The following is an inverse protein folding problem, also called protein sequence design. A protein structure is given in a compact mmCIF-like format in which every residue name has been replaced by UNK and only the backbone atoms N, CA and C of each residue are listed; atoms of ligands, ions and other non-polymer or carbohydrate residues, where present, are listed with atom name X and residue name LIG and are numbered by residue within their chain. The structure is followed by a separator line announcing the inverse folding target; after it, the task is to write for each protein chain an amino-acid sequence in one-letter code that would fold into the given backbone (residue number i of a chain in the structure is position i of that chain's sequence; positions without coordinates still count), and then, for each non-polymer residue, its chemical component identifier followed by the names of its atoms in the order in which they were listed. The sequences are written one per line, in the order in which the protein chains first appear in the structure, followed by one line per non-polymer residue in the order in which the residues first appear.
data_IF_831747045643
#
_entry.id   IF_831747045643
#
_cell.length_a   1.000
_cell.length_b   1.000
_cell.length_c   1.000
_cell.angle_alpha   90.00
_cell.angle_beta   90.00
_cell.angle_gamma   90.00
#
_symmetry.space_group_name_H-M   'P 1'
#
loop_
_entity.id
_entity.type
_entity.pdbx_description
1 polymer ?
#
# COMPACT_ATOMS: atom_id res chain seq x y z
N UNK A 1 -3.49 51.10 17.72
CA UNK A 1 -3.79 50.42 16.60
C UNK A 1 -2.94 49.49 16.72
N UNK A 2 -2.97 47.86 17.29
CA UNK A 2 -2.82 47.10 16.71
C UNK A 2 -3.25 45.46 17.34
N UNK A 3 -3.76 45.28 16.51
CA UNK A 3 -4.06 43.77 15.75
C UNK A 3 -3.34 42.76 16.13
N UNK A 4 -3.29 42.03 17.42
CA UNK A 4 -3.03 40.62 17.40
C UNK A 4 -3.87 39.30 16.84
N UNK A 5 -3.02 38.76 15.77
CA UNK A 5 -3.86 37.57 15.33
C UNK A 5 -3.88 36.23 16.10
N UNK A 6 -4.67 36.18 16.93
CA UNK A 6 -4.57 34.83 17.97
C UNK A 6 -4.98 33.69 16.24
N UNK A 7 -3.65 32.93 16.68
CA UNK A 7 -3.31 31.75 15.81
C UNK A 7 -4.40 30.91 16.79
N UNK A 8 -5.58 30.62 16.22
CA UNK A 8 -6.74 29.44 16.40
C UNK A 8 -5.87 28.54 16.82
N UNK A 9 -5.44 27.65 17.66
CA UNK A 9 -4.59 26.04 16.96
C UNK A 9 -5.79 25.44 17.06
N UNK A 10 -6.41 25.10 15.45
CA UNK A 10 -7.10 23.96 15.34
C UNK A 10 -6.13 22.31 14.81
N UNK A 11 -5.93 21.94 16.26
CA UNK A 11 -5.92 20.59 16.38
C UNK A 11 -6.96 19.92 16.19
N UNK A 12 -7.34 19.00 15.66
CA UNK A 12 -8.87 17.98 15.60
C UNK A 12 -8.38 17.34 16.59
N UNK A 13 -10.08 17.27 17.44
CA UNK A 13 -10.18 16.90 18.48
C UNK A 13 -9.46 15.28 18.60
N UNK A 14 -9.42 14.80 17.66
CA UNK A 14 -9.23 13.23 17.55
C UNK A 14 -7.21 13.37 17.61
N UNK A 15 -6.61 14.23 17.51
CA UNK A 15 -5.06 14.67 17.67
C UNK A 15 -5.38 14.99 19.19
N UNK A 16 -5.94 15.66 19.45
CA UNK A 16 -6.02 15.83 21.39
C UNK A 16 -6.04 14.52 22.07
N UNK A 17 -7.30 13.82 21.91
CA UNK A 17 -7.56 12.35 22.69
C UNK A 17 -6.31 11.54 22.13
N UNK A 18 -5.78 10.97 20.96
CA UNK A 18 -4.43 10.54 20.99
C UNK A 18 -3.69 11.47 21.52
N UNK A 19 -3.21 12.56 22.09
CA UNK A 19 -2.24 12.57 22.96
C UNK A 19 -2.63 12.29 24.35
N UNK A 20 -3.79 12.54 24.66
CA UNK A 20 -3.97 12.24 26.09
C UNK A 20 -4.03 10.65 26.30
N UNK A 21 -4.72 9.69 25.45
CA UNK A 21 -4.27 8.24 25.71
C UNK A 21 -2.83 7.78 25.76
N UNK A 22 -1.92 8.68 24.99
CA UNK A 22 -0.17 8.38 25.22
C UNK A 22 0.36 8.40 26.73
N UNK A 23 -0.32 9.82 27.18
CA UNK A 23 -0.47 10.42 28.31
C UNK A 23 -0.43 9.80 29.78
N UNK A 24 -2.10 9.14 29.04
CA UNK A 24 -2.70 8.37 30.52
C UNK A 24 -2.17 7.34 31.42
N UNK A 25 -1.79 7.37 31.92
CA UNK A 25 -1.06 6.08 33.02
C UNK A 25 -2.00 4.89 33.99
N UNK A 26 -3.25 5.38 33.84
CA UNK A 26 -4.35 4.88 34.15
C UNK A 26 -5.02 4.11 33.39
N UNK A 27 -5.15 2.23 33.19
CA UNK A 27 -6.04 2.17 31.74
C UNK A 27 -7.04 2.11 31.82
N UNK A 28 -7.90 2.02 32.82
CA UNK A 28 -9.10 2.58 33.17
C UNK A 28 -9.25 3.86 32.31
N UNK A 29 -8.72 5.17 32.33
CA UNK A 29 -8.57 6.30 31.24
C UNK A 29 -8.44 5.94 30.31
N UNK A 30 -7.45 5.42 30.28
CA UNK A 30 -6.84 5.17 28.84
C UNK A 30 -8.18 4.09 28.04
N UNK A 31 -8.75 3.18 28.57
CA UNK A 31 -9.66 2.32 27.86
C UNK A 31 -10.89 3.61 27.72
N UNK A 32 -11.18 4.41 28.19
CA UNK A 32 -12.33 5.39 27.90
C UNK A 32 -12.20 6.40 26.89
N UNK A 33 -10.90 6.85 27.18
CA UNK A 33 -10.42 8.16 25.59
C UNK A 33 -10.38 6.83 23.90
N UNK A 34 -9.98 5.59 24.57
CA UNK A 34 -9.81 5.19 23.61
C UNK A 34 -11.44 4.52 22.57
N UNK A 35 -12.52 4.65 23.62
CA UNK A 35 -13.47 4.12 23.61
C UNK A 35 -14.46 5.27 22.84
N UNK A 36 -14.28 6.68 23.25
CA UNK A 36 -14.11 8.02 22.56
C UNK A 36 -13.70 8.22 21.05
N UNK A 37 -12.81 8.09 20.97
CA UNK A 37 -11.54 8.19 19.88
C UNK A 37 -12.26 7.37 18.57
N UNK A 38 -13.43 5.97 19.04
CA UNK A 38 -13.48 5.07 18.09
C UNK A 38 -14.73 5.42 17.60
N UNK A 39 -15.30 5.98 18.75
CA UNK A 39 -17.20 6.46 18.49
C UNK A 39 -17.10 7.58 17.79
N UNK A 40 -16.21 8.66 17.87
CA UNK A 40 -15.69 9.98 16.33
C UNK A 40 -15.43 9.33 15.41
N UNK A 41 -14.50 8.22 15.11
CA UNK A 41 -14.26 7.60 13.74
C UNK A 41 -16.19 6.77 13.16
N UNK A 42 -16.73 6.56 13.82
CA UNK A 42 -17.69 6.14 13.64
C UNK A 42 -18.69 6.76 13.37
N UNK A 43 -18.41 8.28 13.83
CA UNK A 43 -19.58 9.17 13.39
C UNK A 43 -18.80 9.68 12.31
N UNK A 44 -17.47 9.89 12.19
CA UNK A 44 -17.46 11.13 10.72
C UNK A 44 -17.57 9.82 9.50
N UNK A 45 -17.67 8.24 9.88
CA UNK A 45 -17.65 7.47 8.57
C UNK A 45 -19.08 7.37 8.25
N UNK A 46 -20.15 7.52 9.59
CA UNK A 46 -21.14 7.53 9.24
C UNK A 46 -22.06 8.74 8.68
N UNK A 47 -21.50 9.75 9.05
CA UNK A 47 -21.23 11.43 8.46
C UNK A 47 -21.25 11.40 7.33
N UNK A 48 -20.01 10.55 6.09
CA UNK A 48 -19.57 10.92 5.37
C UNK A 48 -20.31 10.21 4.37
N UNK A 49 -21.14 8.85 4.67
CA UNK A 49 -21.98 7.97 4.17
C UNK A 49 -23.26 8.71 3.72
N UNK A 50 -23.91 9.20 4.68
CA UNK A 50 -25.11 9.95 4.34
C UNK A 50 -25.39 11.22 3.73
N UNK A 51 -23.46 12.41 3.47
CA UNK A 51 -23.42 13.38 2.44
C UNK A 51 -23.17 12.38 0.91
N UNK A 52 -22.55 11.28 0.75
CA UNK A 52 -22.20 10.72 -0.22
C UNK A 52 -23.91 10.21 -0.94
N UNK A 53 -24.54 9.50 0.04
CA UNK A 53 -25.96 8.90 -0.31
C UNK A 53 -27.07 10.07 -0.67
N UNK A 54 -26.96 11.43 0.21
CA UNK A 54 -27.70 12.71 -0.76
C UNK A 54 -26.90 12.63 -1.81
N UNK A 55 -26.21 12.90 -2.10
CA UNK A 55 -25.52 12.65 -3.67
C UNK A 55 -25.69 12.21 -5.09
N UNK A 56 -25.59 10.91 -4.22
CA UNK A 56 -26.26 9.94 -5.00
C UNK A 56 -27.51 10.01 -5.40
N UNK A 57 -28.59 10.34 -4.61
CA UNK A 57 -29.89 10.37 -4.79
C UNK A 57 -30.30 11.93 -5.85
N UNK A 58 -29.73 12.83 -5.53
CA UNK A 58 -29.60 14.25 -6.19
C UNK A 58 -29.19 13.57 -8.30
N UNK A 59 -27.97 12.85 -8.40
CA UNK A 59 -27.64 12.49 -9.40
C UNK A 59 -28.60 11.27 -10.40
N UNK A 60 -29.28 10.70 -9.72
CA UNK A 60 -30.78 9.87 -9.89
C UNK A 60 -31.50 9.77 -10.25
N UNK A 61 -31.78 11.78 -9.86
CA UNK A 61 -33.02 12.73 -9.61
C UNK A 61 -32.88 13.17 -11.15
N UNK A 62 -31.51 13.57 -11.04
CA UNK A 62 -31.17 14.46 -12.44
C UNK A 62 -31.32 12.99 -13.94
N UNK A 63 -30.64 12.37 -13.62
CA UNK A 63 -30.88 11.32 -14.68
C UNK A 63 -31.98 10.83 -14.83
N UNK A 64 -33.18 10.58 -14.26
CA UNK A 64 -34.11 10.47 -14.44
C UNK A 64 -35.11 11.57 -15.20
N UNK A 65 -34.72 12.70 -14.92
CA UNK A 65 -35.33 14.21 -15.27
C UNK A 65 -34.78 14.38 -16.92
N UNK A 66 -33.65 14.23 -17.34
CA UNK A 66 -33.30 13.56 -18.57
C UNK A 66 -34.09 12.91 -19.41
N UNK A 67 -34.42 11.51 -18.51
CA UNK A 67 -34.90 10.31 -19.64
C UNK A 67 -36.52 10.49 -19.54
N UNK A 68 -37.00 11.54 -18.72
CA UNK A 68 -38.29 11.98 -18.74
C UNK A 68 -38.43 13.03 -20.24
N UNK A 69 -37.52 14.47 -20.45
CA UNK A 69 -37.56 15.10 -21.65
C UNK A 69 -37.16 14.88 -23.25
N UNK A 70 -36.45 13.43 -22.62
CA UNK A 70 -36.44 12.45 -23.83
C UNK A 70 -37.43 11.81 -24.33
N UNK A 71 -38.52 11.30 -24.21
CA UNK A 71 -39.24 10.72 -24.41
C UNK A 71 -40.70 11.69 -24.98
N UNK A 72 -40.24 11.89 -26.13
CA UNK A 72 -41.63 12.35 -26.98
C UNK A 72 -41.41 11.89 -28.02
N UNK A 73 -43.06 10.65 -28.74
CA UNK A 73 -42.71 9.80 -29.92
C UNK A 73 -43.20 10.28 -31.21
N UNK A 74 -42.12 10.50 -31.92
CA UNK A 74 -42.33 10.67 -33.65
C UNK A 74 -43.19 9.76 -34.28
N UNK A 75 -44.21 9.50 -34.90
CA UNK A 75 -45.04 8.31 -35.60
C UNK A 75 -44.83 8.20 -36.58
N UNK A 76 -44.88 7.20 -37.05
CA UNK A 76 -44.84 6.46 -38.11
C UNK A 76 -44.03 6.25 -39.55
N UNK A 77 -44.09 5.45 -40.26
CA UNK A 77 -44.99 5.03 -40.84
C UNK A 77 -44.09 3.07 -41.65
N UNK A 78 -45.45 2.42 -41.64
CA UNK A 78 -45.01 0.86 -42.43
C UNK A 78 -44.91 0.73 -43.98
N UNK A 79 -44.81 -0.54 -43.89
CA UNK A 79 -44.47 -1.65 -45.22
C UNK A 79 -44.43 -2.93 -45.14
N UNK A 80 -45.08 -4.00 -44.56
CA UNK A 80 -45.51 -5.43 -45.56
C UNK A 80 -44.47 -5.95 -46.48
N UNK A 81 -44.80 -7.16 -46.33
CA UNK A 81 -45.58 -8.35 -46.86
C UNK A 81 -44.64 -9.81 -46.33
N UNK A 82 -45.81 -10.41 -46.41
CA UNK A 82 -45.53 -12.15 -46.37
C UNK A 82 -44.83 -12.74 -46.51
N UNK A 83 -44.57 -14.28 -46.20
CA UNK A 83 -45.21 -15.80 -46.34
C UNK A 83 -44.73 -16.97 -45.42
N UNK A 84 -45.58 -17.48 -45.02
CA UNK A 84 -45.42 -18.75 -44.04
C UNK A 84 -44.75 -19.71 -44.76
N UNK A 85 -44.56 -20.75 -43.81
CA UNK A 85 -45.10 -22.03 -44.26
C UNK A 85 -43.84 -23.53 -43.27
N UNK A 86 -44.09 -23.56 -42.41
CA UNK A 86 -44.05 -24.89 -41.71
C UNK A 86 -42.77 -26.29 -41.44
N UNK A 87 -42.59 -26.58 -40.63
CA UNK A 87 -42.22 -28.08 -39.50
C UNK A 87 -40.63 -28.39 -39.84
N UNK A 88 -40.27 -27.93 -38.40
CA UNK A 88 -39.46 -29.79 -38.30
C UNK A 88 -38.85 -30.84 -38.76
N UNK A 89 -37.89 -31.04 -38.08
CA UNK A 89 -37.20 -32.06 -37.50
C UNK A 89 -35.93 -32.58 -37.09
N UNK A 90 -35.24 -32.41 -35.78
CA UNK A 90 -34.03 -32.79 -35.22
C UNK A 90 -33.00 -33.33 -36.01
N UNK A 91 -31.66 -32.90 -36.08
CA UNK A 91 -31.30 -34.05 -36.49
C UNK A 91 -29.67 -33.49 -36.08
N UNK A 92 -29.35 -33.98 -34.62
CA UNK A 92 -27.90 -33.80 -34.33
C UNK A 92 -26.47 -33.96 -34.68
N UNK A 93 -25.97 -33.35 -35.35
CA UNK A 93 -24.43 -33.84 -35.68
C UNK A 93 -23.34 -33.12 -34.48
N UNK A 94 -22.89 -34.05 -34.52
CA UNK A 94 -21.51 -33.98 -33.57
C UNK A 94 -20.87 -32.93 -34.55
N UNK A 95 -20.43 -31.93 -33.97
CA UNK A 95 -19.85 -31.08 -34.82
C UNK A 95 -18.09 -31.16 -33.79
N UNK A 96 -17.38 -32.10 -34.36
CA UNK A 96 -15.86 -31.45 -34.41
C UNK A 96 -15.57 -30.19 -34.13
N UNK A 97 -14.98 -30.18 -32.89
CA UNK A 97 -14.71 -28.51 -32.62
C UNK A 97 -13.67 -28.44 -33.86
N UNK A 98 -13.63 -27.35 -34.35
CA UNK A 98 -12.95 -26.63 -35.38
C UNK A 98 -12.59 -25.50 -34.50
N UNK A 99 -10.96 -25.59 -34.40
CA UNK A 99 -10.10 -24.77 -33.82
C UNK A 99 -10.54 -23.41 -34.77
N UNK A 100 -11.57 -22.57 -33.99
CA UNK A 100 -12.09 -21.09 -34.22
C UNK A 100 -10.50 -20.73 -33.58
N UNK A 101 -10.33 -19.83 -34.93
CA UNK A 101 -8.76 -19.17 -34.30
C UNK A 101 -9.84 -17.90 -33.58
N UNK A 102 -8.80 -18.00 -32.17
CA UNK A 102 -9.46 -17.12 -31.23
C UNK A 102 -8.89 -15.31 -31.21
N UNK A 103 -10.19 -14.76 -31.89
CA UNK A 103 -9.43 -13.00 -31.60
C UNK A 103 -9.54 -12.71 -30.39
N UNK A 104 -8.26 -12.39 -30.03
CA UNK A 104 -8.12 -11.60 -28.50
C UNK A 104 -8.45 -10.42 -27.92
N UNK A 105 -8.80 -9.81 -29.34
CA UNK A 105 -9.52 -8.28 -29.21
C UNK A 105 -10.94 -8.60 -29.34
N UNK A 106 -11.60 -9.50 -29.43
CA UNK A 106 -12.80 -9.67 -29.50
C UNK A 106 -13.64 -11.39 -28.50
N UNK A 107 -12.70 -10.97 -27.65
CA UNK A 107 -13.50 -12.38 -26.24
C UNK A 107 -14.69 -11.62 -25.84
N UNK A 108 -15.11 -12.70 -25.84
CA UNK A 108 -16.66 -12.62 -24.27
C UNK A 108 -16.31 -12.48 -22.86
N UNK A 109 -16.75 -12.27 -22.23
CA UNK A 109 -16.48 -11.83 -20.99
C UNK A 109 -15.96 -13.37 -20.49
N UNK A 110 -17.10 -14.35 -20.25
CA UNK A 110 -16.37 -15.54 -19.90
C UNK A 110 -15.07 -16.07 -20.16
N UNK A 111 -14.61 -15.67 -21.72
CA UNK A 111 -12.96 -15.87 -22.26
C UNK A 111 -12.19 -14.87 -21.60
N UNK A 112 -12.61 -13.96 -21.24
CA UNK A 112 -11.60 -13.02 -20.28
C UNK A 112 -11.47 -13.36 -19.14
N UNK A 113 -12.40 -13.59 -18.56
CA UNK A 113 -12.36 -14.36 -17.02
C UNK A 113 -11.80 -14.94 -16.96
N UNK A 114 -11.76 -16.38 -17.74
CA UNK A 114 -10.88 -17.48 -18.13
C UNK A 114 -9.39 -16.87 -17.95
N UNK A 115 -8.94 -16.15 -18.80
CA UNK A 115 -7.64 -16.18 -19.51
C UNK A 115 -6.81 -15.42 -18.36
N UNK A 116 -7.56 -14.33 -17.31
CA UNK A 116 -7.12 -14.16 -16.60
C UNK A 116 -7.13 -14.63 -15.24
N UNK A 117 -8.19 -15.67 -14.30
CA UNK A 117 -7.67 -16.64 -13.74
C UNK A 117 -6.50 -17.86 -13.98
N UNK A 118 -6.52 -17.90 -15.54
CA UNK A 118 -5.08 -18.56 -15.91
C UNK A 118 -3.59 -18.04 -15.16
N UNK A 119 -3.83 -16.46 -14.93
CA UNK A 119 -2.27 -16.30 -14.55
C UNK A 119 -2.74 -16.20 -13.19
N UNK A 120 -3.73 -15.76 -12.51
CA UNK A 120 -4.05 -15.57 -10.76
C UNK A 120 -4.13 -16.91 -10.74
N UNK A 121 -4.01 -18.16 -11.31
CA UNK A 121 -3.51 -19.62 -10.77
C UNK A 121 -2.16 -19.80 -10.53
N UNK A 122 -1.40 -18.58 -10.99
CA UNK A 122 0.12 -18.59 -10.85
C UNK A 122 0.72 -17.66 -9.29
N UNK A 123 -0.58 -17.43 -8.96
CA UNK A 123 -0.36 -16.73 -7.83
C UNK A 123 -0.41 -17.42 -6.37
N UNK A 124 0.04 -17.08 -4.95
CA UNK A 124 -1.05 -17.51 -4.04
C UNK A 124 -2.30 -17.35 -4.14
N UNK A 125 -3.24 -18.58 -3.21
CA UNK A 125 -4.17 -18.51 -3.24
C UNK A 125 -4.85 -17.51 -2.41
N UNK A 126 -5.73 -16.99 -2.73
CA UNK A 126 -6.45 -16.20 -2.21
C UNK A 126 -7.55 -16.88 -0.72
N UNK A 127 -6.77 -15.84 0.44
CA UNK A 127 -7.85 -16.22 1.62
C UNK A 127 -9.62 -16.73 1.75
N UNK A 128 -10.34 -16.05 0.18
CA UNK A 128 -11.43 -16.46 0.23
C UNK A 128 -11.39 -16.90 -1.13
N UNK A 129 -11.93 -16.26 -2.34
CA UNK A 129 -12.29 -15.94 -3.60
C UNK A 129 -12.11 -14.81 -4.50
N UNK A 130 -11.50 -14.17 -5.46
CA UNK A 130 -11.68 -13.84 -6.27
C UNK A 130 -12.91 -12.91 -6.98
N UNK A 131 -13.21 -12.17 -7.25
CA UNK A 131 -14.02 -11.53 -7.73
C UNK A 131 -13.75 -10.62 -9.17
N UNK A 132 -14.63 -10.97 -9.99
CA UNK A 132 -14.00 -10.64 -11.38
C UNK A 132 -15.00 -10.12 -12.07
N UNK A 133 -14.92 -8.73 -12.21
CA UNK A 133 -16.31 -7.98 -13.32
C UNK A 133 -15.32 -7.05 -14.44
N UNK A 134 -15.64 -7.47 -15.21
CA UNK A 134 -15.44 -6.80 -16.61
C UNK A 134 -15.77 -5.38 -17.11
N UNK A 135 -15.37 -5.07 -17.89
CA UNK A 135 -15.86 -3.43 -18.28
C UNK A 135 -14.99 -3.05 -19.58
N UNK A 136 -15.82 -2.44 -20.35
CA UNK A 136 -15.14 -1.26 -21.72
C UNK A 136 -15.45 -0.19 -21.02
N UNK A 137 -13.96 0.34 -21.29
CA UNK A 137 -13.65 1.81 -21.00
C UNK A 137 -13.91 2.76 -22.08
N UNK A 138 -14.87 3.67 -21.93
CA UNK A 138 -15.14 4.36 -22.81
C UNK A 138 -14.14 5.68 -23.37
N UNK A 139 -13.11 5.63 -22.79
CA UNK A 139 -12.63 6.40 -23.14
C UNK A 139 -11.16 6.10 -23.73
N UNK A 140 -10.77 4.48 -24.21
CA UNK A 140 -9.92 4.28 -24.38
C UNK A 140 -10.10 2.65 -25.23
N UNK A 141 -11.72 2.73 -25.17
CA UNK A 141 -11.80 1.08 -25.97
C UNK A 141 -11.54 0.35 -25.34
N UNK A 142 -10.69 -0.25 -24.28
CA UNK A 142 -10.52 -1.48 -24.09
C UNK A 142 -11.03 -2.40 -22.61
N UNK A 143 -11.00 -3.89 -23.02
CA UNK A 143 -11.41 -4.24 -21.84
C UNK A 143 -10.69 -4.24 -21.10
N UNK A 144 -11.41 -4.02 -19.45
CA UNK A 144 -10.41 -3.92 -18.36
C UNK A 144 -11.33 -4.95 -17.40
N UNK A 145 -10.61 -6.27 -16.68
CA UNK A 145 -10.84 -6.67 -15.60
C UNK A 145 -10.34 -6.18 -14.23
N UNK A 146 -11.69 -5.98 -13.33
CA UNK A 146 -11.54 -5.50 -11.97
C UNK A 146 -11.28 -7.25 -11.37
N UNK A 147 -10.23 -6.78 -10.57
CA UNK A 147 -9.97 -8.51 -9.63
C UNK A 147 -9.98 -7.67 -8.05
N UNK A 148 -11.07 -8.00 -7.68
CA UNK A 148 -10.94 -8.41 -6.14
C UNK A 148 -10.97 -9.41 -5.40
N UNK A 149 -10.85 -9.54 -4.00
CA UNK A 149 -10.85 -10.46 -3.32
C UNK A 149 -12.18 -10.25 -2.29
N UNK A 150 -13.19 -11.50 -1.96
CA UNK A 150 -14.19 -11.43 -1.21
C UNK A 150 -13.95 -11.03 0.16
N UNK A 151 -14.60 -9.58 0.61
CA UNK A 151 -14.36 -8.96 2.27
C UNK A 151 -12.71 -8.40 1.90
N UNK A 152 -11.99 -8.09 0.93
CA UNK A 152 -10.73 -7.13 1.01
C UNK A 152 -11.03 -6.11 -0.35
N UNK A 153 -10.08 -5.30 -0.16
CA UNK A 153 -9.67 -3.83 -1.00
C UNK A 153 -9.35 -4.83 -2.25
N UNK A 154 -9.74 -4.30 -3.39
CA UNK A 154 -9.56 -5.10 -4.96
C UNK A 154 -7.77 -5.23 -5.15
N UNK A 155 -7.91 -6.59 -5.53
CA UNK A 155 -5.83 -6.79 -6.27
C UNK A 155 -5.52 -6.40 -6.76
N UNK A 156 -6.03 -5.67 -7.93
CA UNK A 156 -5.69 -4.71 -8.78
C UNK A 156 -6.83 -4.69 -10.21
N UNK A 157 -6.02 -4.80 -11.34
CA UNK A 157 -6.49 -4.72 -12.60
C UNK A 157 -5.97 -5.68 -13.68
N UNK A 158 -6.51 -6.17 -14.89
CA UNK A 158 -5.91 -6.52 -16.04
C UNK A 158 -6.56 -5.60 -17.02
N UNK A 159 -6.05 -5.25 -18.02
CA UNK A 159 -6.50 -4.78 -19.33
C UNK A 159 -6.31 -5.95 -20.81
N UNK A 160 -6.99 -5.79 -21.50
CA UNK A 160 -6.24 -6.69 -23.18
C UNK A 160 -5.84 -5.48 -24.32
N UNK A 161 -5.07 -5.19 -24.36
CA UNK A 161 -4.71 -3.64 -24.72
C UNK A 161 -4.77 -3.62 -26.41
N UNK A 162 -4.56 -2.58 -27.35
CA UNK A 162 -4.72 -2.73 -28.63
C UNK A 162 -4.50 -3.69 -29.81
N UNK A 163 -3.40 -4.36 -29.40
CA UNK A 163 -2.40 -5.64 -29.94
C UNK A 163 -3.56 -7.10 -29.67
N UNK A 164 -4.40 -6.82 -28.40
CA UNK A 164 -4.86 -8.25 -28.06
C UNK A 164 -4.18 -8.73 -26.98
N UNK A 165 -3.22 -8.43 -26.27
CA UNK A 165 -2.15 -8.90 -25.26
C UNK A 165 -2.94 -8.43 -23.93
N UNK A 166 -2.61 -9.18 -22.86
CA UNK A 166 -3.38 -9.49 -21.39
C UNK A 166 -1.82 -8.55 -20.55
N UNK A 167 -2.38 -7.27 -19.68
CA UNK A 167 -1.90 -6.28 -19.47
C UNK A 167 -2.29 -6.69 -17.75
N UNK A 168 -1.12 -6.60 -16.99
CA UNK A 168 -1.79 -6.34 -15.76
C UNK A 168 -1.16 -5.15 -15.29
N UNK A 169 -2.21 -4.86 -14.01
CA UNK A 169 -1.61 -3.30 -13.30
C UNK A 169 -0.71 -3.50 -12.03
N UNK A 170 -0.17 -2.39 -12.01
CA UNK A 170 1.34 -2.28 -10.63
C UNK A 170 0.37 -2.44 -9.50
N UNK A 171 -0.99 -3.30 -9.37
CA UNK A 171 -0.90 -3.66 -8.09
C UNK A 171 -0.79 -5.14 -7.69
N UNK A 172 -0.68 -5.54 -9.40
CA UNK A 172 -0.43 -7.35 -9.17
C UNK A 172 0.66 -7.30 -9.38
N UNK A 173 1.46 -6.07 -10.04
CA UNK A 173 2.82 -6.74 -10.15
C UNK A 173 3.91 -5.88 -9.24
N UNK A 174 3.29 -4.83 -8.48
CA UNK A 174 4.66 -4.57 -7.38
C UNK A 174 5.10 -3.28 -8.41
N UNK A 175 4.67 -2.99 -9.80
CA UNK A 175 5.45 -2.05 -10.47
C UNK A 175 4.45 -0.95 -10.57
N UNK A 176 4.75 0.05 -9.44
CA UNK A 176 3.73 1.49 -9.69
C UNK A 176 3.46 1.89 -10.92
N UNK A 177 2.75 2.70 -11.06
CA UNK A 177 2.18 3.80 -12.50
C UNK A 177 2.06 2.74 -13.88
N UNK A 178 2.56 1.68 -14.30
CA UNK A 178 2.84 0.74 -15.47
C UNK A 178 1.73 -0.29 -15.49
N UNK A 179 1.55 -0.63 -16.78
CA UNK A 179 1.01 -1.89 -17.21
C UNK A 179 2.30 -2.75 -17.81
N UNK A 180 2.09 -3.94 -17.30
CA UNK A 180 3.10 -5.17 -17.51
C UNK A 180 2.40 -6.28 -18.22
N UNK A 181 3.11 -6.29 -19.13
CA UNK A 181 2.43 -7.78 -20.14
C UNK A 181 2.09 -8.85 -19.50
N UNK A 182 1.23 -9.44 -19.55
CA UNK A 182 1.36 -10.86 -18.79
C UNK A 182 1.67 -12.09 -19.73
N UNK A 183 0.34 -11.73 -20.57
CA UNK A 183 0.67 -12.85 -21.86
C UNK A 183 -0.21 -12.17 -23.26
N UNK A 184 0.34 -12.97 -24.08
CA UNK A 184 0.53 -12.50 -25.38
C UNK A 184 -0.57 -13.11 -26.33
N UNK A 185 -1.01 -14.45 -25.71
CA UNK A 185 -2.16 -15.28 -26.44
C UNK A 185 -2.46 -15.76 -25.60
N UNK A 186 -4.27 -16.27 -25.40
CA UNK A 186 -5.65 -16.75 -25.09
C UNK A 186 -4.16 -17.86 -24.31
N UNK A 187 -4.97 -17.43 -23.08
CA UNK A 187 -4.05 -18.84 -22.17
C UNK A 187 -3.13 -19.35 -21.88
N UNK A 188 -1.96 -18.88 -22.62
CA UNK A 188 -0.83 -18.81 -22.54
C UNK A 188 0.06 -17.67 -21.46
N UNK A 189 0.50 -18.44 -20.34
CA UNK A 189 0.91 -18.01 -19.38
C UNK A 189 2.37 -17.90 -18.84
N UNK A 190 3.14 -18.19 -20.28
CA UNK A 190 4.87 -18.29 -20.20
C UNK A 190 5.34 -16.44 -19.43
N UNK A 191 4.58 -15.98 -20.33
CA UNK A 191 5.41 -14.68 -19.99
C UNK A 191 5.04 -13.84 -17.92
N UNK A 192 3.62 -14.67 -18.29
CA UNK A 192 3.78 -14.31 -16.36
C UNK A 192 4.44 -15.03 -15.28
N UNK A 193 4.48 -16.14 -15.89
CA UNK A 193 5.75 -17.28 -15.23
C UNK A 193 6.61 -17.14 -15.10
N UNK A 194 7.56 -16.56 -16.28
CA UNK A 194 8.69 -16.16 -16.10
C UNK A 194 8.89 -14.73 -15.62
N UNK A 195 7.94 -13.60 -15.48
CA UNK A 195 8.02 -12.57 -14.74
C UNK A 195 7.89 -12.88 -13.34
N UNK A 196 7.36 -13.47 -12.63
CA UNK A 196 6.70 -13.88 -11.10
C UNK A 196 8.25 -14.50 -10.92
N UNK A 197 8.34 -15.33 -11.35
CA UNK A 197 9.69 -16.35 -10.85
C UNK A 197 10.80 -15.34 -11.17
N UNK A 198 11.25 -14.05 -11.98
CA UNK A 198 12.13 -13.12 -12.17
C UNK A 198 11.57 -12.30 -10.46
N UNK A 199 10.52 -11.84 -10.67
CA UNK A 199 10.29 -11.13 -9.08
C UNK A 199 10.96 -11.99 -8.09
N UNK A 200 10.57 -13.72 -7.85
CA UNK A 200 10.81 -14.28 -6.67
C UNK A 200 12.56 -14.16 -6.52
N UNK A 201 12.81 -14.35 -7.34
CA UNK A 201 14.44 -14.29 -7.82
C UNK A 201 15.17 -13.05 -7.20
N UNK A 202 14.35 -11.67 -7.71
CA UNK A 202 14.90 -10.55 -7.10
C UNK A 202 14.86 -10.44 -5.89
N UNK A 203 13.45 -10.91 -5.05
CA UNK A 203 13.11 -11.02 -3.83
C UNK A 203 14.39 -11.99 -2.96
N UNK A 204 14.51 -13.19 -3.18
CA UNK A 204 15.51 -13.83 -3.02
C UNK A 204 16.50 -12.94 -2.30
N UNK A 205 17.41 -12.60 -3.17
CA UNK A 205 18.46 -12.21 -3.59
C UNK A 205 19.00 -10.81 -2.45
N UNK A 206 17.55 -9.98 -2.82
CA UNK A 206 17.10 -9.07 -1.25
C UNK A 206 17.04 -9.61 -0.38
N UNK A 207 16.66 -10.81 0.03
CA UNK A 207 16.38 -11.37 1.28
C UNK A 207 17.63 -11.83 1.91
N UNK A 208 18.11 -12.71 1.00
CA UNK A 208 19.92 -13.21 1.27
C UNK A 208 20.95 -11.77 1.64
N UNK A 209 20.87 -10.80 1.12
CA UNK A 209 21.78 -9.82 1.22
C UNK A 209 21.45 -9.22 2.72
N UNK A 210 20.14 -9.04 2.57
CA UNK A 210 19.53 -8.87 4.25
C UNK A 210 20.17 -9.22 5.22
N UNK A 211 19.59 -10.82 5.27
CA UNK A 211 20.18 -11.77 6.25
C UNK A 211 21.94 -11.69 6.16
N UNK A 212 22.82 -12.09 5.59
CA UNK A 212 23.94 -11.98 5.43
C UNK A 212 24.20 -10.28 6.18
N UNK A 213 23.93 -9.12 5.68
CA UNK A 213 23.77 -8.13 6.61
C UNK A 213 23.88 -8.10 7.73
N UNK A 214 23.00 -8.69 8.38
CA UNK A 214 22.17 -9.02 10.23
C UNK A 214 23.43 -10.01 10.65
N UNK A 215 23.47 -10.91 9.97
CA UNK A 215 24.95 -12.10 10.64
C UNK A 215 26.33 -10.83 10.89
N UNK A 216 26.71 -10.18 9.95
CA UNK A 216 27.65 -9.20 10.93
C UNK A 216 27.60 -7.73 11.50
N UNK A 217 26.14 -8.04 11.97
CA UNK A 217 25.20 -7.18 13.05
C UNK A 217 25.67 -8.04 14.69
N UNK A 218 25.00 -9.21 14.63
CA UNK A 218 25.03 -10.34 15.94
C UNK A 218 26.75 -10.54 16.69
N UNK A 219 26.54 -10.21 18.05
CA UNK A 219 27.50 -10.09 18.69
C UNK A 219 28.03 -8.86 18.75
N UNK A 220 27.81 -7.71 17.93
CA UNK A 220 28.88 -6.60 17.99
C UNK A 220 27.79 -5.35 18.49
N UNK A 221 28.73 -4.54 19.09
CA UNK A 221 28.20 -3.38 19.73
C UNK A 221 28.38 -1.96 19.15
N UNK A 222 27.34 -1.49 19.01
CA UNK A 222 27.45 -0.21 18.29
C UNK A 222 27.05 1.01 19.23
N UNK A 223 27.29 2.22 19.24
CA UNK A 223 26.96 3.96 19.98
C UNK A 223 26.14 4.29 19.14
N UNK A 224 25.06 5.07 19.46
CA UNK A 224 24.19 5.87 18.74
C UNK A 224 24.31 7.07 19.46
N UNK A 225 24.18 8.45 19.11
CA UNK A 225 24.40 9.52 19.83
C UNK A 225 24.09 10.70 18.97
N UNK A 226 23.83 11.84 19.40
CA UNK A 226 24.38 13.30 18.33
C UNK A 226 25.32 13.56 18.16
N UNK A 227 25.08 14.11 16.90
CA UNK A 227 26.03 14.69 16.39
C UNK A 227 25.67 16.07 15.90
N UNK A 228 25.08 16.48 15.32
CA UNK A 228 24.22 17.70 15.10
C UNK A 228 22.79 18.56 16.29
N UNK A 229 22.66 19.60 16.38
CA UNK A 229 21.44 19.90 16.10
C UNK A 229 20.91 21.10 16.15
N UNK A 230 20.01 21.50 14.74
CA UNK A 230 19.55 22.74 14.35
C UNK A 230 21.19 22.97 13.27
N UNK A 231 21.73 21.52 12.75
CA UNK A 231 22.73 21.89 12.38
C UNK A 231 24.48 22.28 12.85
N UNK A 232 24.13 22.56 13.86
CA UNK A 232 25.65 23.09 14.95
C UNK A 232 25.94 22.07 15.65
N UNK A 233 27.17 21.64 15.67
CA UNK A 233 27.55 20.66 16.65
C UNK A 233 26.97 20.58 17.92
N UNK A 234 26.40 19.33 18.18
CA UNK A 234 25.79 18.65 19.31
C UNK A 234 26.38 19.48 20.80
N UNK A 235 27.32 19.44 21.03
CA UNK A 235 28.27 19.75 22.39
C UNK A 235 28.59 21.48 22.16
N UNK A 236 28.75 21.82 20.87
CA UNK A 236 28.92 23.21 21.02
C UNK A 236 27.10 24.42 21.38
N UNK A 237 26.45 23.04 20.68
CA UNK A 237 24.97 23.70 20.67
C UNK A 237 24.52 23.85 22.62
N UNK A 238 24.69 22.81 23.29
CA UNK A 238 24.53 22.96 24.53
C UNK A 238 25.40 23.67 25.37
N UNK A 239 26.48 24.07 25.06
CA UNK A 239 27.39 24.96 26.01
C UNK A 239 26.77 26.79 25.48
N UNK A 240 26.51 26.48 24.25
CA UNK A 240 25.58 27.66 23.70
C UNK A 240 24.23 27.75 24.10
N UNK A 241 23.81 26.79 25.20
CA UNK A 241 22.28 27.18 25.66
C UNK A 241 21.17 27.14 24.48
N UNK A 242 22.04 26.40 23.38
CA UNK A 242 21.16 26.29 22.32
C UNK A 242 20.25 24.87 22.31
N UNK A 243 20.99 24.12 22.73
CA UNK A 243 20.30 22.80 22.82
C UNK A 243 20.15 22.39 24.20
N UNK A 244 18.98 21.33 24.76
CA UNK A 244 18.82 21.10 25.99
C UNK A 244 20.72 20.28 26.58
N UNK A 245 20.64 20.69 27.83
CA UNK A 245 21.62 20.42 28.44
C UNK A 245 22.37 18.82 28.54
N UNK A 246 20.96 18.34 28.27
CA UNK A 246 20.91 16.68 28.71
C UNK A 246 21.35 15.77 27.47
N UNK A 247 20.98 16.48 26.38
CA UNK A 247 20.90 16.21 24.84
C UNK A 247 21.73 14.74 24.95
N UNK A 248 22.88 15.36 24.74
CA UNK A 248 24.19 14.13 24.55
C UNK A 248 23.66 12.88 25.79
N UNK A 249 24.05 13.34 26.69
CA UNK A 249 23.67 12.19 27.53
C UNK A 249 22.23 11.60 27.53
N UNK A 250 21.08 12.21 27.29
CA UNK A 250 19.94 11.17 27.31
C UNK A 250 19.55 10.89 26.28
N UNK A 251 20.18 11.70 24.80
CA UNK A 251 20.43 10.75 23.34
C UNK A 251 21.91 9.39 23.24
N UNK A 252 22.54 9.56 24.17
CA UNK A 252 23.09 7.92 23.84
C UNK A 252 22.92 7.18 24.67
N UNK A 253 23.29 5.81 23.34
CA UNK A 253 22.69 4.89 23.61
C UNK A 253 23.25 3.62 23.18
N UNK A 254 23.85 2.65 23.81
CA UNK A 254 24.51 1.56 23.46
C UNK A 254 23.94 0.25 22.91
N UNK A 255 24.12 0.06 21.57
CA UNK A 255 23.15 -1.66 21.19
C UNK A 255 23.97 -2.17 21.14
N UNK A 256 23.96 -3.62 21.41
CA UNK A 256 24.06 -4.69 21.27
C UNK A 256 23.33 -5.86 20.75
N UNK A 257 23.99 -6.39 19.18
CA UNK A 257 22.98 -7.19 18.69
C UNK A 257 23.21 -8.64 18.99
N UNK A 258 22.14 -9.68 19.71
CA UNK A 258 22.10 -10.41 20.57
C UNK A 258 22.01 -11.63 19.70
N UNK A 259 20.79 -11.67 18.57
CA UNK A 259 20.34 -12.04 17.59
C UNK A 259 19.68 -11.84 16.44
N UNK A 260 18.97 -12.50 15.89
CA UNK A 260 18.17 -11.60 13.97
C UNK A 260 17.32 -10.72 14.38
N UNK A 261 16.56 -10.92 15.83
CA UNK A 261 15.72 -9.87 16.09
C UNK A 261 15.86 -8.90 17.17
N UNK A 262 16.57 -9.30 18.49
CA UNK A 262 16.74 -8.94 19.41
C UNK A 262 17.88 -8.19 19.61
N UNK A 263 17.99 -6.60 20.49
CA UNK A 263 19.15 -5.80 21.24
C UNK A 263 18.89 -5.93 22.30
N UNK A 264 19.84 -5.56 22.93
CA UNK A 264 20.21 -5.23 24.10
C UNK A 264 20.33 -3.74 24.09
N UNK A 265 19.76 -2.54 24.71
CA UNK A 265 20.05 -1.35 24.78
C UNK A 265 20.32 -1.09 26.05
N UNK A 266 21.99 -0.05 26.36
CA UNK A 266 22.32 0.31 27.18
C UNK A 266 21.92 1.65 27.25
N UNK A 267 21.51 2.14 28.27
CA UNK A 267 21.68 3.75 28.39
C UNK A 267 22.48 4.33 29.31
N UNK A 268 22.41 5.82 28.92
CA UNK A 268 23.66 6.22 29.95
C UNK A 268 23.06 6.52 31.19
N UNK A 269 23.14 6.49 32.57
CA UNK A 269 23.14 6.49 33.79
C UNK A 269 22.86 5.68 34.40
N UNK A 270 23.25 6.16 36.07
CA UNK A 270 23.05 4.95 36.62
C UNK A 270 21.47 4.25 37.18
N UNK A 271 20.61 5.18 37.06
CA UNK A 271 19.04 5.26 36.99
C UNK A 271 18.50 4.37 36.11
N UNK A 272 18.61 4.15 34.77
CA UNK A 272 18.02 3.58 33.31
C UNK A 272 18.47 2.56 33.61
N UNK A 273 17.66 1.50 33.52
CA UNK A 273 17.79 0.31 33.14
C UNK A 273 17.93 -0.87 32.27
N UNK A 274 19.42 -1.19 32.06
CA UNK A 274 19.32 -1.30 30.26
C UNK A 274 17.96 -2.83 29.85
N UNK A 275 17.51 -2.39 28.74
CA UNK A 275 16.27 -3.45 28.03
C UNK A 275 16.56 -3.59 26.68
N UNK A 276 15.76 -4.49 26.49
CA UNK A 276 15.77 -5.46 25.25
C UNK A 276 14.78 -4.71 24.85
N UNK A 277 14.94 -4.72 22.92
CA UNK A 277 14.26 -4.48 21.93
C UNK A 277 14.31 -4.94 20.90
N UNK A 278 13.27 -5.16 19.78
CA UNK A 278 13.14 -5.53 18.29
C UNK A 278 14.02 -4.40 17.46
N UNK A 279 14.82 -5.21 16.33
CA UNK A 279 15.04 -5.05 15.38
C UNK A 279 14.38 -5.19 14.28
N UNK A 280 14.53 -4.45 13.32
CA UNK A 280 13.81 -5.04 11.74
C UNK A 280 15.47 -4.29 10.52
N UNK A 281 15.04 -5.26 9.92
CA UNK A 281 15.74 -4.34 8.37
C UNK A 281 14.97 -4.58 7.29
N UNK A 282 15.37 -3.11 6.30
CA UNK A 282 15.03 -3.30 5.08
C UNK A 282 16.50 -3.62 4.11
N UNK A 283 16.34 -3.12 2.83
CA UNK A 283 17.43 -2.85 2.11
C UNK A 283 18.00 -2.24 2.38
N UNK A 284 18.13 -1.15 2.92
CA UNK A 284 18.37 0.62 3.16
C UNK A 284 18.92 1.26 4.34
N UNK A 285 17.50 0.29 5.80
CA UNK A 285 17.48 0.97 6.42
C UNK A 285 17.99 -0.40 7.69
N UNK A 286 18.48 -0.18 8.72
CA UNK A 286 18.01 -0.71 10.17
C UNK A 286 16.86 0.22 10.92
N UNK A 287 16.27 -0.79 11.27
CA UNK A 287 15.36 -0.03 12.35
C UNK A 287 15.05 -0.49 13.57
N UNK A 288 15.30 0.39 14.67
CA UNK A 288 15.22 0.04 16.13
C UNK A 288 14.42 1.20 16.67
N UNK A 289 13.45 0.94 16.95
CA UNK A 289 12.33 1.62 17.97
C UNK A 289 11.97 2.54 17.25
N UNK A 290 11.65 3.97 17.11
CA UNK A 290 11.74 5.09 16.47
C UNK A 290 12.63 5.51 15.52
N UNK A 291 14.11 4.87 15.70
CA UNK A 291 14.74 5.36 14.52
C UNK A 291 15.42 4.24 12.95
N UNK A 292 15.15 5.04 12.00
CA UNK A 292 15.11 4.63 10.65
C UNK A 292 16.70 4.90 10.08
N UNK A 293 17.86 3.79 10.50
CA UNK A 293 18.84 4.28 10.53
C UNK A 293 19.81 3.96 8.96
N UNK A 294 19.91 4.74 8.32
CA UNK A 294 20.76 4.22 7.31
C UNK A 294 21.87 3.13 7.08
N UNK A 295 21.60 2.55 6.19
CA UNK A 295 23.07 1.38 6.03
C UNK A 295 23.16 0.88 5.12
N UNK A 296 24.75 1.15 4.35
CA UNK A 296 24.64 0.25 3.48
C UNK A 296 25.79 -1.22 3.92
N UNK A 297 25.42 -2.34 2.81
CA UNK A 297 26.48 -3.59 3.56
C UNK A 297 26.84 -3.74 1.66
N UNK A 298 28.58 -3.59 1.89
CA UNK A 298 29.15 -4.08 0.53
C UNK A 298 30.82 -4.59 1.11
N UNK A 299 31.18 -5.38 0.43
CA UNK A 299 32.58 -6.48 0.30
C UNK A 299 32.36 -6.50 1.82
N UNK A 300 31.45 -7.42 2.48
CA UNK A 300 31.65 -7.81 3.83
C UNK A 300 31.70 -6.37 5.17
N UNK A 301 30.84 -5.68 4.57
CA UNK A 301 31.18 -4.76 5.59
C UNK A 301 30.01 -3.78 5.81
N UNK A 302 29.36 -3.39 6.57
CA UNK A 302 28.16 -2.99 7.15
C UNK A 302 28.81 -1.33 7.74
N UNK A 303 28.25 -0.48 6.88
CA UNK A 303 28.31 1.09 6.97
C UNK A 303 26.81 1.69 7.31
N UNK A 304 27.16 2.53 8.23
CA UNK A 304 26.13 3.68 8.81
C UNK A 304 26.59 5.22 8.01
N UNK A 305 24.98 5.99 7.60
CA UNK A 305 25.12 7.13 7.19
C UNK A 305 24.60 7.87 8.60
N UNK A 306 24.91 8.94 8.77
CA UNK A 306 23.76 10.17 9.17
C UNK A 306 22.70 9.99 9.39
N UNK A 307 21.65 9.87 10.09
CA UNK A 307 20.87 10.44 9.62
C UNK A 307 19.60 11.69 11.07
N UNK A 308 18.31 12.11 10.57
CA UNK A 308 17.91 12.92 11.17
C UNK A 308 16.28 12.46 12.20
N UNK A 309 16.33 13.38 12.75
CA UNK A 309 14.79 13.07 13.79
C UNK A 309 14.70 14.65 13.37
N UNK A 310 13.21 14.90 14.01
CA UNK A 310 12.75 16.22 14.51
C UNK A 310 11.84 15.80 15.56
N UNK A 311 12.99 16.69 16.64
CA UNK A 311 11.93 16.75 18.17
C UNK A 311 11.55 18.12 18.61
N UNK A 312 10.11 18.48 19.04
CA UNK A 312 9.91 19.60 20.04
C UNK A 312 10.15 20.63 18.69
N UNK A 313 10.29 20.75 17.59
CA UNK A 313 10.69 21.65 15.79
C UNK A 313 12.05 21.98 15.79
N UNK A 314 12.85 21.10 16.54
CA UNK A 314 14.24 21.05 16.31
C UNK A 314 14.71 20.25 15.73
N UNK A 315 15.90 19.93 14.41
CA UNK A 315 16.51 19.29 14.03
C UNK A 315 17.74 18.02 14.28
N UNK A 316 17.46 17.22 14.99
CA UNK A 316 19.00 16.29 15.94
C UNK A 316 20.09 15.67 14.63
N UNK A 317 20.70 15.48 14.60
CA UNK A 317 21.52 14.82 13.76
C UNK A 317 22.25 13.74 14.64
N UNK A 318 21.88 12.26 14.01
CA UNK A 318 22.59 11.13 14.75
C UNK A 318 23.77 10.30 13.75
N UNK A 319 24.10 9.74 14.78
CA UNK A 319 25.21 8.47 14.14
C UNK A 319 25.38 7.56 14.48
N UNK A 320 26.06 6.54 14.16
CA UNK A 320 26.02 5.10 14.67
C UNK A 320 27.56 4.83 14.29
N UNK A 321 27.65 4.14 15.78
CA UNK A 321 30.04 3.65 15.58
C UNK A 321 29.97 2.54 16.21
N UNK A 322 30.82 1.65 15.68
CA UNK A 322 31.47 0.55 16.76
C UNK A 322 32.13 0.87 17.78
N UNK A 323 31.63 0.09 19.06
CA UNK A 323 32.22 0.00 20.66
C UNK A 323 33.38 -1.03 20.10
N UNK A 324 34.22 -0.97 20.61
CA UNK A 324 35.97 -1.61 20.70
C UNK A 324 35.10 -2.37 22.38
#
# INVERSE_FOLDING_TARGET
MNKTRSLKNKRSNKDLLRTEINNATDPNVRLELTKMLVEIEKEETRSRITVWSSLLIILVASIAFIFYLGNKPVKEKAASNLSETNLSTNKQKISETTETSISETNLSEEQLKKWVMSILDLLPPPPTRYLLDVSINDTDNLAYISVGIDQMDGLGCFRVNEKGELEASGRITGEFYDWTLMSDKYLDTTIAAEFLKKQAEEQDKINETINLARSYLIGKKYAIYPVLYDGIDAEQAMNEHKAPQNLIHDGTQTVNFIDDTSIRIELAGTYRPDYFETYTMSPVTLNIKDYYIPYSFNNDSITFSTWTTDIDGHTITWTITPVN
#
